data_IF_441731358375
#
_entry.id   IF_441731358375
#
_cell.length_a   1.000
_cell.length_b   1.000
_cell.length_c   1.000
_cell.angle_alpha   90.00
_cell.angle_beta   90.00
_cell.angle_gamma   90.00
#
_symmetry.space_group_name_H-M   'P 1'
#
loop_
_entity.id
_entity.type
_entity.pdbx_description
1 polymer ?
#
# COMPACT_ATOMS: atom_id res chain seq x y z
N UNK A 1 -4.74 10.64 -6.38
CA UNK A 1 -4.17 9.77 -6.72
C UNK A 1 -3.93 8.80 -5.80
N UNK A 2 -3.72 7.54 -5.72
CA UNK A 2 -2.85 6.49 -4.69
C UNK A 2 -1.25 6.51 -5.70
N UNK A 3 -0.56 5.96 -4.11
CA UNK A 3 0.81 5.79 -5.03
C UNK A 3 1.38 4.91 -3.85
N UNK A 4 1.98 4.12 -3.95
CA UNK A 4 2.68 2.93 -3.49
C UNK A 4 4.32 2.59 -3.84
N UNK A 5 4.83 2.82 -2.75
CA UNK A 5 6.27 2.34 -3.22
C UNK A 5 7.10 1.04 -2.41
N UNK A 6 7.21 0.21 -3.31
CA UNK A 6 8.21 -0.94 -2.69
C UNK A 6 9.11 -1.41 -3.72
N UNK A 7 10.10 -2.40 -3.07
CA UNK A 7 10.97 -2.52 -4.08
C UNK A 7 11.27 -3.57 -4.84
N UNK A 8 9.98 -4.64 -4.54
CA UNK A 8 9.49 -5.30 -5.87
C UNK A 8 7.94 -6.04 -5.62
N UNK A 9 7.22 -6.09 -7.14
CA UNK A 9 5.90 -6.00 -6.62
C UNK A 9 5.29 -7.00 -7.75
N UNK A 10 4.62 -8.39 -7.36
CA UNK A 10 4.32 -9.25 -8.36
C UNK A 10 2.98 -8.95 -8.44
N UNK A 11 2.76 -9.49 -9.55
CA UNK A 11 1.33 -9.40 -10.60
C UNK A 11 1.08 -10.48 -11.32
N UNK A 12 -0.47 -10.98 -10.75
CA UNK A 12 -1.13 -12.22 -10.80
C UNK A 12 -1.73 -11.75 -12.17
N UNK A 13 -1.89 -12.20 -12.90
CA UNK A 13 -2.71 -11.53 -14.09
C UNK A 13 -3.67 -12.84 -14.21
N UNK A 14 -3.98 -13.72 -13.24
CA UNK A 14 -5.12 -14.60 -13.40
C UNK A 14 -6.15 -13.96 -12.23
N UNK A 15 -5.82 -13.59 -11.21
CA UNK A 15 -6.93 -13.01 -10.14
C UNK A 15 -6.52 -11.60 -10.51
N UNK A 16 -5.95 -11.01 -11.47
CA UNK A 16 -6.12 -9.09 -11.42
C UNK A 16 -5.57 -8.73 -10.15
N UNK A 17 -4.67 -9.24 -9.77
CA UNK A 17 -4.26 -8.71 -8.12
C UNK A 17 -2.66 -8.31 -8.16
N UNK A 18 -2.05 -7.29 -7.26
CA UNK A 18 -0.39 -7.08 -7.31
C UNK A 18 -0.43 -7.23 -5.79
N UNK A 19 0.68 -8.16 -5.61
CA UNK A 19 1.13 -8.01 -4.18
C UNK A 19 2.99 -8.11 -4.07
N UNK A 20 3.17 -7.82 -2.65
CA UNK A 20 4.44 -7.63 -2.49
C UNK A 20 4.61 -8.19 -1.05
N UNK A 21 5.94 -9.42 -0.66
CA UNK A 21 5.97 -9.48 0.80
C UNK A 21 7.15 -8.21 1.56
N UNK A 22 7.89 -7.53 0.21
CA UNK A 22 8.57 -6.23 0.98
C UNK A 22 7.88 -5.21 1.92
N UNK A 23 8.94 -4.32 2.52
CA UNK A 23 8.54 -3.13 2.79
C UNK A 23 7.43 -2.26 2.00
N UNK A 24 6.61 -1.53 2.34
CA UNK A 24 5.84 -0.76 1.27
C UNK A 24 5.69 0.49 2.11
N UNK A 25 5.37 1.48 1.32
CA UNK A 25 4.94 3.13 1.41
C UNK A 25 3.79 2.92 0.69
N UNK A 26 2.52 3.32 1.04
CA UNK A 26 1.24 3.75 0.57
C UNK A 26 0.77 4.51 1.03
N UNK A 27 0.68 6.12 0.02
CA UNK A 27 0.06 6.96 0.53
C UNK A 27 -1.67 7.05 -0.63
N UNK A 28 -2.19 7.60 0.33
CA UNK A 28 -3.95 7.55 0.32
C UNK A 28 -4.20 8.57 -0.21
N UNK A 29 -5.03 9.03 -1.13
CA UNK A 29 -6.27 9.78 -1.85
C UNK A 29 -5.66 11.02 -0.66
N UNK A 30 -5.92 11.22 0.49
CA UNK A 30 -5.93 11.59 1.69
C UNK A 30 -4.86 12.64 2.02
N UNK A 31 -3.68 11.47 1.53
CA UNK A 31 -2.24 12.07 1.81
C UNK A 31 -1.52 11.73 3.07
N UNK A 32 -2.73 10.18 3.70
CA UNK A 32 -2.26 9.69 4.61
C UNK A 32 -1.45 8.80 3.99
N UNK A 33 0.37 8.36 4.82
CA UNK A 33 1.32 7.55 4.48
C UNK A 33 0.63 6.34 5.67
N UNK A 34 0.70 5.40 4.80
CA UNK A 34 0.70 4.00 5.67
C UNK A 34 1.99 3.03 5.34
N UNK A 35 2.92 2.52 6.79
CA UNK A 35 4.12 2.03 6.41
C UNK A 35 3.34 0.54 6.84
N UNK A 36 3.83 -0.26 5.94
CA UNK A 36 3.69 -1.82 6.32
C UNK A 36 5.06 -2.87 5.42
N UNK A 37 4.81 -4.08 6.00
CA UNK A 37 5.35 -5.14 5.37
C UNK A 37 4.34 -6.04 5.19
N UNK A 38 4.52 -6.57 3.47
CA UNK A 38 3.51 -7.07 2.73
C UNK A 38 2.23 -6.00 2.23
N UNK A 39 1.60 -6.18 1.22
CA UNK A 39 1.00 -5.47 0.93
C UNK A 39 -0.23 -6.56 -1.04
N UNK A 40 -1.33 -5.94 -0.72
CA UNK A 40 -2.04 -6.67 -1.67
C UNK A 40 -2.76 -5.88 -1.85
N UNK A 41 -3.47 -6.11 -3.54
CA UNK A 41 -4.63 -5.16 -4.09
C UNK A 41 -4.72 -6.09 -5.29
N UNK A 42 -5.83 -5.34 -6.02
CA UNK A 42 -6.84 -5.11 -7.29
C UNK A 42 -5.74 -4.31 -8.22
N UNK A 43 -5.84 -4.65 -9.07
CA UNK A 43 -5.12 -3.99 -10.14
C UNK A 43 -5.58 -2.04 -10.27
N UNK A 44 -6.12 -2.10 -10.17
CA UNK A 44 -6.84 -0.62 -10.01
C UNK A 44 -6.38 0.32 -8.56
N UNK A 45 -6.22 -0.56 -7.55
CA UNK A 45 -5.67 -0.12 -5.95
C UNK A 45 -6.96 0.63 -5.57
N UNK A 46 -8.34 0.17 -5.78
CA UNK A 46 -9.32 0.53 -5.14
C UNK A 46 -9.76 -0.45 -3.89
N UNK A 47 -9.06 -1.72 -3.96
CA UNK A 47 -9.51 -2.60 -2.80
C UNK A 47 -7.99 -3.03 -2.18
N UNK A 48 -7.28 -3.07 -1.26
CA UNK A 48 -6.26 -3.07 -0.83
C UNK A 48 -5.72 -3.66 0.37
N UNK A 49 -4.52 -4.07 1.01
CA UNK A 49 -4.54 -4.61 2.14
C UNK A 49 -3.00 -4.24 2.42
N UNK A 50 -2.80 -4.27 3.67
CA UNK A 50 -1.50 -4.26 4.32
C UNK A 50 -1.34 -5.28 5.40
N UNK A 51 -0.37 -6.55 5.05
CA UNK A 51 -0.75 -7.70 6.00
C UNK A 51 0.06 -6.76 7.21
N UNK A 52 0.73 -6.40 7.39
CA UNK A 52 2.28 -5.93 8.54
C UNK A 52 2.01 -4.35 8.61
N UNK A 53 1.35 -3.85 9.19
CA UNK A 53 1.18 -1.86 9.31
C UNK A 53 2.04 -2.40 10.55
N UNK A 54 2.98 -1.51 10.24
CA UNK A 54 4.08 -0.59 11.05
C UNK A 54 4.36 0.39 11.54
N UNK A 55 3.19 1.32 10.75
CA UNK A 55 3.22 2.77 11.07
C UNK A 55 1.97 3.57 10.10
N UNK A 56 1.86 4.75 10.46
CA UNK A 56 0.94 5.35 10.20
C UNK A 56 1.34 6.94 10.13
N UNK A 57 0.97 7.58 8.94
CA UNK A 57 1.47 9.15 9.15
C UNK A 57 0.03 9.81 8.37
N UNK A 58 -0.40 10.93 9.52
CA UNK A 58 -1.56 11.72 8.84
C UNK A 58 -0.65 13.15 8.21
N UNK A 59 -1.28 13.77 7.56
CA UNK A 59 -0.76 14.87 7.25
C UNK A 59 -1.70 15.85 8.20
N UNK A 60 -0.94 16.78 8.49
CA UNK A 60 -1.69 17.88 9.08
C UNK A 60 -2.21 17.45 10.86
N UNK A 61 -1.98 16.40 11.10
CA UNK A 61 -2.18 15.96 12.44
C UNK A 61 -1.04 17.16 13.24
N UNK A 62 -1.70 17.35 14.30
CA UNK A 62 -0.55 18.43 15.23
C UNK A 62 -1.50 17.93 16.71
N UNK A 63 -0.92 17.49 17.44
CA UNK A 63 -0.88 16.80 18.73
C UNK A 63 -0.47 17.77 19.89
#
# INVERSE_FOLDING_TARGET
GVTLYTDTLSWDNVDEKVFTDDSVIFITEESDTLYGIGFKSDIELDNWEIMKPTGVFHEGINE
#
